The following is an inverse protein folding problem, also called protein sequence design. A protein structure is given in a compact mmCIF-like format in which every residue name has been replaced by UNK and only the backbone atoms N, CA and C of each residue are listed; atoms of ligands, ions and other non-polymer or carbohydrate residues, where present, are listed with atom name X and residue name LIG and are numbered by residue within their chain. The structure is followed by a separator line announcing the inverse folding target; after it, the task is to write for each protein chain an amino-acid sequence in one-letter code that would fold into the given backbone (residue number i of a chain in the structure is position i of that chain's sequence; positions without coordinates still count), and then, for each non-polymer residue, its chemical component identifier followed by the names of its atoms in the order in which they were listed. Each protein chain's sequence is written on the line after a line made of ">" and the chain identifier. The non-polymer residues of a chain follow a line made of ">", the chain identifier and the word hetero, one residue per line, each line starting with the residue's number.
data_IF_157262778744
#
_entry.id   IF_157262778744
#
_cell.length_a   1.000
_cell.length_b   1.000
_cell.length_c   1.000
_cell.angle_alpha   90.00
_cell.angle_beta   90.00
_cell.angle_gamma   90.00
#
_symmetry.space_group_name_H-M   'P 1'
#
loop_
_entity.id
_entity.type
_entity.pdbx_description
1 polymer ?
#
# COMPACT_ATOMS: atom_id res chain seq x y z
N UNK A 1 3.92 -12.72 -7.52
CA UNK A 1 4.60 -13.77 -7.35
C UNK A 1 3.40 -14.99 -8.11
N UNK A 2 2.16 -14.47 -8.11
CA UNK A 2 1.36 -15.63 -9.12
C UNK A 2 1.35 -15.19 -10.62
N UNK A 3 1.34 -13.81 -10.90
CA UNK A 3 1.71 -13.22 -12.75
C UNK A 3 3.32 -13.80 -12.68
N UNK A 4 3.93 -14.62 -12.55
CA UNK A 4 5.21 -15.53 -12.64
C UNK A 4 7.04 -14.13 -12.72
N UNK A 5 6.49 -13.60 -11.67
CA UNK A 5 7.17 -12.24 -11.91
C UNK A 5 8.33 -12.45 -10.22
N UNK A 6 9.41 -12.31 -10.25
CA UNK A 6 10.44 -12.53 -8.71
C UNK A 6 10.53 -11.60 -8.03
N UNK A 7 9.75 -11.33 -7.32
CA UNK A 7 9.27 -10.82 -6.01
C UNK A 7 10.50 -10.73 -5.28
N UNK A 8 11.16 -9.83 -4.34
CA UNK A 8 11.79 -9.48 -3.22
C UNK A 8 11.40 -8.55 -2.34
N UNK A 9 10.97 -9.10 -0.74
CA UNK A 9 10.36 -8.43 -0.22
C UNK A 9 10.61 -8.16 1.64
N UNK A 10 10.90 -7.06 1.80
CA UNK A 10 11.59 -7.04 2.84
C UNK A 10 10.67 -6.40 4.22
N UNK A 11 9.86 -7.11 5.06
CA UNK A 11 9.39 -6.78 6.29
C UNK A 11 9.96 -6.20 7.84
N UNK A 12 8.97 -6.38 8.42
CA UNK A 12 8.89 -6.68 9.64
C UNK A 12 9.16 -8.29 9.69
N UNK A 13 9.85 -8.99 10.74
CA UNK A 13 9.86 -10.29 10.33
C UNK A 13 11.23 -11.06 9.42
N UNK A 14 10.94 -10.50 8.14
CA UNK A 14 11.77 -10.99 6.95
C UNK A 14 12.53 -10.66 6.05
N UNK A 15 13.70 -10.90 5.45
CA UNK A 15 14.06 -10.65 4.04
C UNK A 15 13.53 -11.89 3.33
N UNK A 16 12.93 -11.97 2.28
CA UNK A 16 12.22 -13.06 1.47
C UNK A 16 13.22 -12.87 0.04
N UNK A 17 13.32 -13.47 -1.28
CA UNK A 17 13.68 -13.80 -2.25
C UNK A 17 12.55 -14.84 -3.25
N UNK A 18 11.80 -14.19 -4.12
CA UNK A 18 10.75 -15.45 -4.76
C UNK A 18 10.24 -16.48 -3.74
N UNK A 19 9.71 -16.28 -2.32
CA UNK A 19 9.79 -17.20 -1.54
C UNK A 19 10.38 -17.73 -0.41
N UNK A 20 12.01 -17.68 -0.72
CA UNK A 20 12.53 -18.16 0.44
C UNK A 20 13.11 -17.26 1.27
N UNK A 21 13.32 -17.23 2.69
CA UNK A 21 13.66 -16.27 3.68
C UNK A 21 14.78 -16.23 3.25
N UNK A 22 15.40 -15.33 3.10
CA UNK A 22 17.08 -14.92 3.33
C UNK A 22 17.82 -14.44 4.67
N UNK A 23 16.71 -13.82 5.51
CA UNK A 23 16.96 -12.86 6.70
C UNK A 23 15.77 -12.72 7.40
N UNK A 24 15.85 -13.29 8.89
CA UNK A 24 14.95 -12.88 9.94
C UNK A 24 15.15 -11.93 10.88
N UNK A 25 14.31 -11.24 11.30
CA UNK A 25 14.26 -9.74 11.92
C UNK A 25 13.36 -8.98 11.19
N UNK A 26 13.85 -7.51 11.96
CA UNK A 26 13.28 -6.31 11.68
C UNK A 26 14.01 -5.71 10.71
N UNK A 27 13.12 -6.07 9.22
CA UNK A 27 13.98 -5.58 8.27
C UNK A 27 12.70 -4.05 7.17
N UNK A 28 12.30 -3.62 8.11
CA UNK A 28 11.42 -2.43 7.51
C UNK A 28 12.18 -1.19 7.60
N UNK A 29 13.46 -0.93 6.95
CA UNK A 29 14.26 0.05 6.62
C UNK A 29 15.26 -0.24 5.59
N UNK A 30 16.01 1.09 5.64
CA UNK A 30 16.46 1.38 4.08
C UNK A 30 17.74 0.34 4.02
N UNK A 31 18.14 -0.35 5.06
CA UNK A 31 19.49 -1.25 5.09
C UNK A 31 18.93 -2.56 4.19
N UNK A 32 17.40 -2.66 4.82
CA UNK A 32 16.70 -4.14 3.84
C UNK A 32 16.42 -3.86 2.42
N UNK A 33 16.04 -2.44 1.81
CA UNK A 33 15.69 -2.01 0.70
C UNK A 33 17.06 -2.07 -0.48
N UNK A 34 18.16 -1.75 0.35
CA UNK A 34 19.50 -1.98 -0.42
C UNK A 34 20.25 -3.67 -0.44
N UNK A 35 19.43 -4.29 0.30
CA UNK A 35 19.56 -5.84 0.53
C UNK A 35 18.81 -6.39 -1.36
N UNK A 36 17.41 -5.66 -0.69
CA UNK A 36 16.71 -6.23 -2.24
C UNK A 36 16.60 -5.72 -3.68
N UNK A 37 16.91 -4.32 -3.52
CA UNK A 37 17.24 -3.67 -4.58
C UNK A 37 19.09 -4.10 -5.56
N UNK A 38 19.46 -4.59 -4.94
CA UNK A 38 21.01 -5.37 -5.42
C UNK A 38 20.64 -6.80 -5.91
N UNK A 39 19.86 -7.47 -5.72
CA UNK A 39 19.56 -8.80 -6.22
C UNK A 39 19.30 -8.68 -7.55
N UNK A 40 20.38 -9.53 -8.36
CA UNK A 40 19.76 -9.25 -9.44
C UNK A 40 18.67 -9.78 -10.09
N UNK A 41 18.19 -10.78 -9.49
CA UNK A 41 17.05 -11.66 -9.86
C UNK A 41 15.30 -10.81 -9.47
N UNK A 42 15.60 -10.38 -8.40
CA UNK A 42 14.50 -9.52 -8.35
C UNK A 42 13.71 -8.30 -9.50
N UNK A 43 12.81 -8.69 -9.88
CA UNK A 43 12.31 -8.12 -11.05
C UNK A 43 11.27 -6.80 -10.10
N UNK A 44 10.60 -7.31 -8.89
CA UNK A 44 9.86 -6.38 -8.41
C UNK A 44 9.97 -6.50 -6.71
N UNK A 45 10.67 -5.23 -6.39
CA UNK A 45 10.86 -5.01 -4.68
C UNK A 45 9.42 -4.57 -4.01
N UNK A 46 9.08 -5.19 -2.92
CA UNK A 46 7.62 -5.04 -2.13
C UNK A 46 8.46 -4.40 -0.37
N UNK A 47 8.65 -3.22 0.05
CA UNK A 47 9.36 -2.50 1.13
C UNK A 47 8.43 -2.33 2.25
N UNK A 48 8.52 -2.29 2.95
CA UNK A 48 8.09 -2.15 4.19
C UNK A 48 8.69 -0.84 4.74
N UNK A 49 8.04 0.09 4.91
CA UNK A 49 9.09 1.42 5.49
C UNK A 49 8.61 2.12 7.06
N UNK A 50 8.91 1.89 7.87
CA UNK A 50 9.03 2.19 8.62
C UNK A 50 9.37 3.37 9.19
N UNK A 51 8.46 4.14 9.95
CA UNK A 51 8.44 5.57 10.61
C UNK A 51 10.44 5.84 11.07
N UNK A 52 10.34 4.85 12.28
CA UNK A 52 12.13 4.85 12.58
C UNK A 52 13.31 4.68 11.82
N UNK A 53 12.86 3.86 10.71
CA UNK A 53 14.03 4.12 9.30
C UNK A 53 14.32 5.04 8.72
N UNK A 54 12.88 5.54 8.81
CA UNK A 54 12.75 7.27 7.53
C UNK A 54 13.80 8.08 8.61
N UNK A 55 13.04 8.27 9.87
CA UNK A 55 14.24 9.10 10.61
C UNK A 55 15.25 8.92 11.01
N UNK A 56 16.09 8.02 10.73
CA UNK A 56 17.35 7.59 10.68
C UNK A 56 18.17 7.63 9.55
N UNK A 57 17.59 7.09 8.30
CA UNK A 57 18.25 7.12 7.16
C UNK A 57 17.12 7.41 5.94
N UNK A 58 16.02 7.84 6.05
CA UNK A 58 15.22 7.43 4.58
C UNK A 58 14.64 6.62 4.38
N UNK A 59 14.48 6.51 3.11
CA UNK A 59 14.08 5.57 2.70
C UNK A 59 14.94 4.54 2.07
N UNK A 60 15.93 4.91 1.30
CA UNK A 60 17.15 3.46 1.17
C UNK A 60 17.14 3.42 -0.11
N UNK A 61 15.92 4.27 -1.31
CA UNK A 61 15.66 4.22 -2.22
C UNK A 61 15.24 5.99 -2.94
N UNK A 62 15.87 6.07 -4.24
CA UNK A 62 15.36 8.09 -4.55
C UNK A 62 14.07 8.08 -5.29
N UNK A 63 13.44 6.37 -5.84
CA UNK A 63 12.04 6.88 -6.39
C UNK A 63 11.08 5.33 -5.99
N UNK A 64 10.14 5.33 -5.90
CA UNK A 64 8.69 4.07 -6.36
C UNK A 64 8.23 4.37 -7.34
N UNK A 65 7.98 3.09 -8.05
CA UNK A 65 7.23 3.06 -9.02
C UNK A 65 5.14 3.30 -8.12
N UNK A 66 5.34 2.85 -7.09
CA UNK A 66 3.93 2.37 -5.89
C UNK A 66 4.52 3.23 -4.84
N UNK A 67 3.86 3.73 -4.02
CA UNK A 67 3.64 4.47 -2.84
C UNK A 67 2.33 4.17 -2.11
N UNK A 68 2.22 3.38 -0.60
CA UNK A 68 0.85 3.30 -0.05
C UNK A 68 1.50 3.77 1.03
N UNK A 69 -0.11 4.43 1.50
CA UNK A 69 -0.23 5.49 2.98
C UNK A 69 -1.13 4.29 3.33
N UNK A 70 -1.21 3.52 3.91
CA UNK A 70 -2.53 2.63 4.68
C UNK A 70 -3.09 3.76 5.93
N UNK A 71 -2.54 4.24 6.89
CA UNK A 71 -3.26 5.02 8.09
C UNK A 71 -2.29 5.20 9.17
N UNK A 72 -2.40 6.68 9.40
CA UNK A 72 -1.87 7.56 10.36
C UNK A 72 -2.90 7.57 12.07
N UNK A 73 -2.09 6.59 12.99
CA UNK A 73 -2.28 6.58 14.31
C UNK A 73 -1.82 6.75 15.01
N UNK A 74 -1.83 7.00 16.40
CA UNK A 74 -0.85 7.22 17.70
C UNK A 74 0.26 6.84 18.22
N UNK A 75 0.03 5.37 17.29
CA UNK A 75 1.49 4.69 17.46
C UNK A 75 2.45 5.14 17.38
N UNK A 76 2.95 4.83 18.27
CA UNK A 76 5.02 5.44 18.84
C UNK A 76 5.04 7.19 18.72
N UNK A 77 4.27 7.78 19.09
CA UNK A 77 4.37 9.41 19.60
C UNK A 77 5.07 9.59 20.64
N UNK A 78 6.01 10.51 20.79
CA UNK A 78 6.53 10.77 21.60
C UNK A 78 8.18 10.38 21.51
N UNK A 79 8.32 9.57 20.61
CA UNK A 79 9.27 8.33 20.46
C UNK A 79 10.29 10.05 19.36
N UNK A 80 11.48 9.96 19.81
CA UNK A 80 12.16 10.38 17.78
C UNK A 80 11.43 11.98 17.86
N UNK A 81 11.10 12.88 18.03
CA UNK A 81 10.64 14.11 17.96
C UNK A 81 9.68 13.99 17.10
N UNK A 82 8.97 12.77 17.21
CA UNK A 82 7.33 13.51 16.96
C UNK A 82 6.48 13.23 17.95
N UNK A 83 5.43 14.55 18.10
CA UNK A 83 5.24 14.66 19.58
C UNK A 83 2.95 14.45 18.88
N UNK A 84 2.85 14.77 17.83
CA UNK A 84 1.82 15.27 16.82
C UNK A 84 1.44 14.15 15.89
N UNK A 85 0.05 14.05 15.58
CA UNK A 85 -0.01 12.71 14.56
C UNK A 85 0.40 13.50 13.35
N UNK A 86 0.11 15.25 13.13
CA UNK A 86 0.36 15.43 11.60
C UNK A 86 1.86 15.07 11.46
N UNK A 87 3.01 15.55 12.49
CA UNK A 87 4.26 15.25 12.24
C UNK A 87 4.65 13.95 12.02
N UNK A 88 3.56 13.33 12.63
CA UNK A 88 4.05 11.41 11.65
C UNK A 88 3.40 11.56 10.79
N UNK A 89 2.34 12.07 10.64
CA UNK A 89 1.78 12.12 8.56
C UNK A 89 2.83 12.69 7.81
N UNK A 90 3.37 13.65 7.86
CA UNK A 90 4.58 14.43 7.55
C UNK A 90 5.56 12.98 7.12
N UNK A 91 5.83 12.65 8.63
CA UNK A 91 7.07 11.60 8.81
C UNK A 91 6.97 10.33 7.56
N UNK A 92 5.61 10.26 7.32
CA UNK A 92 5.08 8.76 6.68
C UNK A 92 4.91 9.12 4.58
N UNK A 93 4.20 10.43 4.70
CA UNK A 93 4.42 11.07 3.33
C UNK A 93 5.58 10.91 2.09
N UNK A 94 6.58 10.91 3.25
CA UNK A 94 7.71 10.58 2.01
C UNK A 94 7.62 9.81 0.77
N UNK A 95 6.91 8.53 1.29
CA UNK A 95 6.88 7.38 0.67
C UNK A 95 5.84 7.95 -0.73
N UNK A 96 5.19 8.71 -0.76
CA UNK A 96 4.48 9.10 -1.64
C UNK A 96 5.08 10.34 -2.46
N UNK A 97 5.85 11.26 -1.67
CA UNK A 97 6.74 11.75 -2.64
C UNK A 97 7.50 11.62 -3.03
N UNK A 98 8.28 9.96 -3.12
CA UNK A 98 8.89 9.18 -3.53
C UNK A 98 8.62 8.83 -4.91
N UNK A 99 7.59 8.57 -4.97
CA UNK A 99 6.69 7.98 -6.40
C UNK A 99 7.19 8.62 -7.60
N UNK A 100 7.28 8.32 -8.60
CA UNK A 100 7.53 8.68 -9.77
C UNK A 100 6.40 9.98 -10.10
N UNK A 101 6.47 10.66 -11.03
CA UNK A 101 5.16 11.47 -11.93
C UNK A 101 4.32 10.25 -12.45
N UNK A 102 4.74 9.34 -13.10
CA UNK A 102 4.05 8.25 -13.92
C UNK A 102 3.72 7.00 -13.09
N UNK A 103 4.33 7.28 -11.81
CA UNK A 103 3.58 6.24 -10.95
C UNK A 103 2.35 6.25 -10.37
N UNK A 104 2.42 5.90 -8.86
CA UNK A 104 0.98 6.23 -8.83
C UNK A 104 0.87 5.61 -6.83
N UNK A 105 0.53 6.20 -6.06
CA UNK A 105 0.15 6.35 -4.94
C UNK A 105 -1.23 5.94 -4.49
N UNK A 106 -0.88 4.66 -3.97
CA UNK A 106 -2.36 4.22 -3.24
C UNK A 106 -2.66 4.90 -1.41
N UNK A 107 -3.75 5.25 -1.78
CA UNK A 107 -4.20 6.00 -0.47
C UNK A 107 -5.56 5.74 0.11
N UNK A 108 -5.27 5.70 1.53
CA UNK A 108 -6.33 5.43 2.65
C UNK A 108 -7.77 6.57 2.68
N UNK A 109 -9.04 6.70 1.90
CA UNK A 109 -9.80 7.51 2.15
C UNK A 109 -10.65 7.43 3.37
N UNK A 110 -10.31 6.58 3.63
CA UNK A 110 -11.15 6.73 5.60
C UNK A 110 -10.46 6.95 6.39
N UNK A 111 -9.06 7.42 6.40
CA UNK A 111 -8.19 8.22 7.39
C UNK A 111 -8.17 9.71 6.86
N UNK A 112 -8.29 10.86 7.35
CA UNK A 112 -8.58 11.90 7.13
C UNK A 112 -6.80 12.96 6.77
N UNK A 113 -6.24 11.96 7.48
CA UNK A 113 -4.63 12.67 7.41
C UNK A 113 -3.86 12.12 5.98
N UNK A 114 -4.51 10.59 6.22
CA UNK A 114 -3.78 10.14 4.37
C UNK A 114 -4.71 11.23 3.55
N UNK A 115 -5.82 11.64 3.72
CA UNK A 115 -6.25 12.29 2.71
C UNK A 115 -5.44 13.85 2.44
N UNK A 116 -5.44 14.08 3.59
CA UNK A 116 -5.05 15.84 3.55
C UNK A 116 -3.25 15.75 2.61
N UNK A 117 -2.70 15.20 3.95
CA UNK A 117 -1.47 14.78 4.02
C UNK A 117 -0.55 14.23 2.18
N UNK A 118 -1.39 12.70 2.67
CA UNK A 118 -0.98 12.00 1.00
C UNK A 118 -1.56 12.36 -0.07
N UNK A 119 -2.76 12.78 -0.40
CA UNK A 119 -3.09 13.90 -1.37
C UNK A 119 -2.46 14.91 -1.68
N UNK A 120 -1.93 15.97 -0.97
CA UNK A 120 -1.23 17.00 -0.92
C UNK A 120 0.74 16.66 -1.56
N UNK A 121 0.75 15.44 -0.76
CA UNK A 121 2.38 15.07 -1.22
C UNK A 121 2.79 13.84 -2.34
N UNK A 122 1.70 13.32 -2.58
CA UNK A 122 1.36 12.63 -3.85
C UNK A 122 1.65 13.17 -5.57
N UNK A 123 2.94 12.71 -5.84
CA UNK A 123 3.66 13.49 -7.49
C UNK A 123 2.71 12.70 -8.55
N UNK A 124 2.43 11.39 -8.04
CA UNK A 124 1.86 10.25 -9.56
C UNK A 124 0.31 10.37 -9.49
N UNK A 125 -0.30 9.32 -10.08
CA UNK A 125 -2.17 9.20 -10.09
C UNK A 125 -1.93 8.67 -8.69
N UNK A 126 -3.09 8.75 -8.39
CA UNK A 126 -3.88 8.63 -7.66
C UNK A 126 -4.89 7.32 -7.11
N UNK A 127 -4.51 6.24 -6.55
CA UNK A 127 -5.62 4.75 -6.26
C UNK A 127 -6.32 5.25 -4.82
N UNK A 128 -7.56 5.17 -4.51
CA UNK A 128 -8.30 5.15 -3.25
C UNK A 128 -8.26 4.07 -2.75
N UNK A 129 -8.63 3.55 -1.55
CA UNK A 129 -9.15 2.29 -1.29
C UNK A 129 -9.71 2.91 0.26
N UNK A 130 -11.59 2.36 0.39
CA UNK A 130 -12.24 2.67 1.64
C UNK A 130 -13.16 1.65 1.75
N UNK A 131 -13.25 1.47 3.24
CA UNK A 131 -14.21 0.45 3.54
C UNK A 131 -15.70 1.38 3.39
N UNK A 132 -15.79 2.41 2.99
CA UNK A 132 -16.73 2.72 3.12
C UNK A 132 -17.09 3.29 1.30
N UNK A 133 -18.06 2.64 0.03
CA UNK A 133 -18.41 2.65 -0.38
C UNK A 133 -18.80 3.83 -1.16
N UNK A 134 -19.81 5.00 -0.04
CA UNK A 134 -20.48 5.87 -0.28
C UNK A 134 -19.66 7.34 -0.02
N UNK A 135 -18.54 7.16 0.63
CA UNK A 135 -17.83 8.52 0.88
C UNK A 135 -17.70 9.40 -0.12
N UNK A 136 -17.80 10.55 -0.32
CA UNK A 136 -17.69 11.71 -0.86
C UNK A 136 -16.51 12.06 -1.73
N UNK A 137 -15.32 12.07 -1.07
CA UNK A 137 -13.80 11.37 -1.67
C UNK A 137 -13.84 10.75 -2.38
N UNK A 138 -14.57 9.29 -2.24
CA UNK A 138 -14.03 7.93 -2.81
C UNK A 138 -15.30 8.45 -4.45
N UNK A 139 -16.39 8.71 -4.16
CA UNK A 139 -17.76 8.95 -5.67
C UNK A 139 -16.82 9.76 -6.34
N UNK A 140 -16.53 11.21 -5.80
CA UNK A 140 -15.86 12.17 -6.78
C UNK A 140 -14.27 11.47 -7.42
N UNK A 141 -14.07 11.35 -6.65
CA UNK A 141 -12.44 10.69 -7.64
C UNK A 141 -13.02 9.49 -8.75
N UNK A 142 -13.76 8.76 -8.44
CA UNK A 142 -14.16 7.44 -9.41
C UNK A 142 -15.33 8.20 -10.40
N UNK A 143 -15.82 9.14 -10.12
CA UNK A 143 -16.51 9.96 -10.79
C UNK A 143 -15.78 10.81 -11.73
N UNK A 144 -14.56 10.93 -11.21
CA UNK A 144 -13.94 11.72 -12.30
C UNK A 144 -12.79 10.94 -13.33
N UNK A 145 -13.03 9.81 -13.08
CA UNK A 145 -12.24 8.25 -14.11
C UNK A 145 -11.31 8.15 -13.03
N UNK A 146 -10.90 8.67 -11.70
CA UNK A 146 -9.83 8.06 -11.13
C UNK A 146 -10.67 6.28 -10.72
N UNK A 147 -9.33 5.43 -9.69
CA UNK A 147 -9.52 4.55 -9.95
C UNK A 147 -9.56 4.26 -7.97
N UNK A 148 -10.57 3.49 -7.99
CA UNK A 148 -10.90 3.09 -6.30
C UNK A 148 -11.10 1.49 -6.07
N UNK A 149 -10.57 1.18 -5.17
CA UNK A 149 -11.01 0.27 -4.08
C UNK A 149 -11.84 0.23 -3.26
N UNK A 150 -12.88 -0.62 -3.01
CA UNK A 150 -14.40 -0.89 -1.93
C UNK A 150 -14.13 -1.95 -1.46
N UNK A 151 -15.37 -1.99 -0.66
CA UNK A 151 -16.28 -3.16 -0.22
C UNK A 151 -17.92 -2.68 -0.95
N UNK A 152 -18.27 -3.80 -1.39
CA UNK A 152 -19.76 -3.98 -2.03
C UNK A 152 -20.11 -5.11 -1.66
N UNK A 153 -21.14 -5.09 -1.09
CA UNK A 153 -21.93 -6.46 -0.72
C UNK A 153 -21.45 -7.98 -0.39
N UNK A 154 -20.08 -7.67 0.54
CA UNK A 154 -19.22 -8.34 0.91
C UNK A 154 -17.63 -8.75 0.03
N UNK A 155 -17.41 -8.26 -1.36
CA UNK A 155 -16.91 -8.50 -2.13
C UNK A 155 -16.25 -7.11 -1.84
N UNK A 156 -14.64 -7.31 -2.33
CA UNK A 156 -13.85 -6.14 -2.89
C UNK A 156 -14.22 -5.63 -4.28
N UNK A 157 -14.26 -4.71 -4.62
CA UNK A 157 -14.24 -4.50 -6.10
C UNK A 157 -13.60 -3.21 -6.44
N UNK A 158 -13.26 -2.95 -7.79
CA UNK A 158 -13.01 -1.80 -8.22
C UNK A 158 -13.54 -1.18 -8.96
N UNK A 159 -13.67 0.16 -8.94
CA UNK A 159 -14.48 0.97 -9.37
C UNK A 159 -13.75 2.43 -10.42
N UNK A 160 -14.24 2.33 -11.18
CA UNK A 160 -13.91 3.53 -12.34
C UNK A 160 -14.76 4.36 -13.30
N UNK A 161 -15.10 5.43 -12.94
CA UNK A 161 -16.14 6.00 -13.84
C UNK A 161 -17.15 5.13 -13.50
N UNK A 162 -18.01 4.43 -14.41
CA UNK A 162 -19.48 4.01 -15.00
C UNK A 162 -18.91 2.52 -14.60
N UNK A 163 -17.47 1.90 -14.40
CA UNK A 163 -17.17 0.46 -14.33
C UNK A 163 -17.17 0.11 -12.92
N UNK A 164 -17.62 -0.99 -12.74
CA UNK A 164 -17.52 -1.55 -11.22
C UNK A 164 -16.96 -3.49 -11.60
N UNK A 165 -15.95 -3.36 -10.97
CA UNK A 165 -15.07 -5.06 -11.64
C UNK A 165 -15.11 -5.69 -10.61
N UNK A 166 -15.62 -7.33 -10.08
CA UNK A 166 -15.55 -7.78 -8.82
C UNK A 166 -14.14 -7.95 -8.94
N UNK A 167 -13.02 -7.66 -7.85
CA UNK A 167 -12.16 -8.88 -7.12
C UNK A 167 -12.19 -9.77 -6.42
N UNK A 168 -13.00 -10.32 -5.43
CA UNK A 168 -12.66 -10.89 -4.78
C UNK A 168 -13.48 -11.00 -3.68
N UNK A 169 -14.00 -12.09 -2.91
CA UNK A 169 -15.08 -12.13 -1.90
C UNK A 169 -14.39 -12.17 -0.46
N UNK A 170 -14.67 -11.32 0.36
CA UNK A 170 -13.74 -11.07 1.46
C UNK A 170 -13.33 -11.86 2.64
N UNK A 171 -14.48 -12.75 2.17
CA UNK A 171 -14.38 -14.34 3.29
C UNK A 171 -13.18 -15.31 2.25
N UNK A 172 -13.29 -15.11 1.46
CA UNK A 172 -12.01 -15.62 0.35
C UNK A 172 -10.66 -15.03 0.74
N UNK A 173 -10.43 -14.19 1.29
CA UNK A 173 -9.43 -13.66 1.82
C UNK A 173 -8.98 -13.89 3.51
N UNK A 174 -7.98 -14.89 3.38
CA UNK A 174 -7.44 -15.64 4.75
C UNK A 174 -7.06 -14.89 5.37
N UNK A 175 -6.41 -13.29 5.14
CA UNK A 175 -5.91 -12.44 6.39
C UNK A 175 -7.44 -11.76 7.29
N UNK A 176 -8.35 -12.21 6.45
CA UNK A 176 -9.57 -11.02 6.90
C UNK A 176 -10.29 -11.33 7.68
N UNK A 177 -9.97 -12.64 8.34
CA UNK A 177 -10.54 -14.24 9.07
C UNK A 177 -12.30 -13.57 9.00
N UNK A 178 -12.81 -14.27 8.10
CA UNK A 178 -14.30 -14.46 7.79
C UNK A 178 -14.92 -13.07 7.33
N UNK A 179 -13.90 -11.81 7.03
CA UNK A 179 -14.79 -10.13 7.16
C UNK A 179 -14.84 -9.39 8.45
N UNK A 180 -14.06 -10.63 9.77
CA UNK A 180 -14.25 -10.00 11.21
C UNK A 180 -12.95 -8.56 11.35
N UNK A 181 -11.58 -8.94 10.27
CA UNK A 181 -10.73 -7.90 10.83
C UNK A 181 -10.73 -6.78 9.20
N UNK A 182 -11.20 -5.71 9.94
CA UNK A 182 -11.40 -4.65 8.68
C UNK A 182 -10.56 -3.91 8.67
N UNK A 183 -9.14 -4.09 9.43
CA UNK A 183 -8.06 -3.50 8.77
C UNK A 183 -7.01 -4.36 7.41
N UNK A 184 -7.25 -5.63 8.15
CA UNK A 184 -6.63 -7.02 7.29
C UNK A 184 -7.61 -6.31 6.11
N UNK A 185 -8.46 -6.29 5.69
CA UNK A 185 -9.88 -5.94 4.92
C UNK A 185 -9.19 -4.51 3.78
N UNK A 186 -8.93 -3.59 4.43
CA UNK A 186 -7.92 -2.67 4.40
C UNK A 186 -6.40 -2.72 3.78
N UNK A 187 -5.83 -3.85 4.28
CA UNK A 187 -4.57 -3.89 3.83
C UNK A 187 -4.98 -4.24 2.31
N UNK A 188 -5.98 -5.71 2.29
CA UNK A 188 -6.29 -6.33 1.32
C UNK A 188 -6.40 -5.32 -0.34
N UNK A 189 -7.48 -4.40 0.30
CA UNK A 189 -7.58 -3.66 -0.72
C UNK A 189 -6.47 -2.68 -1.40
N UNK A 190 -5.24 -2.35 -0.24
CA UNK A 190 -3.98 -1.66 -0.75
C UNK A 190 -3.15 -2.24 -1.39
N UNK A 191 -3.29 -3.90 -1.19
CA UNK A 191 -2.66 -4.52 -1.98
C UNK A 191 -3.09 -5.00 -3.26
N UNK A 192 -4.55 -5.12 -3.85
CA UNK A 192 -4.88 -4.59 -4.95
C UNK A 192 -4.83 -3.64 -5.40
N UNK A 193 -4.97 -2.59 -5.25
CA UNK A 193 -4.71 -0.94 -5.97
C UNK A 193 -3.42 -1.65 -5.88
N UNK A 194 -2.39 -1.54 -5.27
CA UNK A 194 -1.39 -2.03 -5.75
C UNK A 194 -1.00 -3.10 -6.70
N UNK A 195 -1.27 -3.86 -7.11
CA UNK A 195 -1.11 -4.65 -7.69
C UNK A 195 -1.43 -4.23 -9.08
N UNK A 196 -3.08 -3.77 -8.94
CA UNK A 196 -3.71 -3.58 -10.14
C UNK A 196 -2.56 -1.79 -10.92
N UNK A 197 -1.18 -0.82 -10.16
CA UNK A 197 -0.86 0.16 -10.38
C UNK A 197 0.08 -0.54 -11.00
N UNK A 198 0.77 -1.88 -10.57
CA UNK A 198 1.72 -2.47 -11.31
C UNK A 198 1.42 -3.41 -12.54
N UNK A 199 -0.24 -3.24 -12.97
CA UNK A 199 -0.60 -3.65 -14.68
C UNK A 199 -0.62 -5.14 -14.23
N UNK A 200 -0.91 -5.64 -12.93
CA UNK A 200 -1.84 -7.37 -13.02
C UNK A 200 -3.02 -7.12 -13.16
N UNK A 201 -3.15 -8.39 -13.64
CA UNK A 201 -4.83 -7.97 -13.92
C UNK A 201 -5.72 -8.69 -12.67
N UNK A 202 -6.84 -8.05 -12.50
CA UNK A 202 -7.84 -8.73 -11.65
C UNK A 202 -7.60 -9.88 -11.31
N UNK A 203 -7.32 -10.93 -12.34
CA UNK A 203 -7.53 -12.37 -11.99
C UNK A 203 -5.96 -12.86 -10.93
N UNK A 204 -5.19 -11.98 -11.38
CA UNK A 204 -3.73 -12.15 -10.58
C UNK A 204 -4.05 -11.71 -9.19
N UNK A 205 -4.65 -10.57 -9.09
CA UNK A 205 -4.63 -10.04 -7.80
C UNK A 205 -5.57 -10.94 -7.07
N UNK A 206 -6.51 -11.28 -7.89
CA UNK A 206 -7.58 -12.50 -6.74
C UNK A 206 -6.67 -13.42 -6.49
N UNK A 207 -6.02 -14.40 -7.02
CA UNK A 207 -5.13 -15.48 -6.67
C UNK A 207 -4.43 -15.06 -5.47
N UNK A 208 -3.89 -13.72 -6.00
CA UNK A 208 -3.04 -13.23 -4.88
C UNK A 208 -3.41 -13.11 -3.61
N UNK A 209 -4.70 -12.76 -3.21
CA UNK A 209 -5.33 -12.47 -1.95
C UNK A 209 -6.12 -13.50 -1.44
N UNK A 210 -6.37 -14.71 -1.95
CA UNK A 210 -6.36 -15.71 -1.75
C UNK A 210 -5.25 -17.14 -1.38
#
# INVERSE_FOLDING_TARGET
>A
RQAGRQVGMACTGTIEIDNHVVMRGDYSGPMAAGVILKEPTVEHAVLEVARGGIMRRGLGFDAADVGILLNIDSDHLGERDIHTLDELARCKTVVVDAVKPDGTCVLNADDPRVMDWGTYWSRGKIIYFSMNPESEALRSHVADHGIAFTVVDGRIVMRQGAVEAEVVEVNDVPIAFEGHASFNIQNAMAAAAAGYALGLTLGDIKMGLQ
#
